data_IF_487063875638
#
_entry.id   IF_487063875638
#
_cell.length_a   1.000
_cell.length_b   1.000
_cell.length_c   1.000
_cell.angle_alpha   90.00
_cell.angle_beta   90.00
_cell.angle_gamma   90.00
#
_symmetry.space_group_name_H-M   'P 1'
#
loop_
_entity.id
_entity.type
_entity.pdbx_description
1 polymer ?
#
# COMPACT_ATOMS: atom_id res chain seq x y z
N UNK A 1 -1.21 -29.89 0.03
CA UNK A 1 -0.83 -29.58 1.07
C UNK A 1 -0.02 -28.63 0.85
N UNK A 2 -0.38 -27.52 1.37
CA UNK A 2 0.62 -26.08 1.75
C UNK A 2 0.67 -25.21 2.73
N UNK A 3 1.83 -24.73 2.63
CA UNK A 3 1.96 -23.78 4.07
C UNK A 3 1.32 -22.93 3.58
N UNK A 4 1.04 -21.91 2.76
CA UNK A 4 0.50 -20.67 2.62
C UNK A 4 -0.14 -20.74 1.74
N UNK A 5 -1.83 -20.08 1.27
CA UNK A 5 -2.73 -19.82 0.60
C UNK A 5 -2.98 -18.29 0.14
N UNK A 6 -2.69 -18.31 -0.95
CA UNK A 6 -2.77 -16.50 -1.23
C UNK A 6 -4.66 -16.61 -2.01
N UNK A 7 -5.28 -15.26 -1.57
CA UNK A 7 -6.14 -15.25 -2.33
C UNK A 7 -6.49 -13.60 -2.87
N UNK A 8 -7.04 -13.17 -3.74
CA UNK A 8 -7.96 -11.76 -3.51
C UNK A 8 -9.16 -11.72 -4.07
N UNK A 9 -9.74 -12.83 -3.80
CA UNK A 9 -10.86 -12.24 -4.63
C UNK A 9 -11.91 -11.41 -3.44
N UNK A 10 -13.56 -11.41 -3.51
CA UNK A 10 -14.21 -10.82 -2.69
C UNK A 10 -14.42 -10.93 -1.24
N UNK A 11 -14.35 -10.09 -0.49
CA UNK A 11 -14.17 -11.14 0.99
C UNK A 11 -15.75 -11.63 0.77
N UNK A 12 -16.15 -12.64 1.27
CA UNK A 12 -17.19 -13.63 1.48
C UNK A 12 -16.90 -15.17 1.01
N UNK A 13 -15.99 -15.07 -0.05
CA UNK A 13 -16.24 -15.77 -1.56
C UNK A 13 -15.40 -16.49 -0.87
N UNK A 14 -14.40 -17.02 -0.06
CA UNK A 14 -13.97 -18.43 0.49
C UNK A 14 -15.17 -18.78 1.08
N UNK A 15 -15.73 -18.04 2.07
CA UNK A 15 -16.42 -18.67 3.17
C UNK A 15 -17.70 -19.26 2.46
N UNK A 16 -18.22 -18.66 1.03
CA UNK A 16 -18.99 -19.59 0.40
C UNK A 16 -18.69 -20.40 -0.72
N UNK A 17 -18.05 -20.63 -0.70
CA UNK A 17 -16.85 -22.13 -0.91
C UNK A 17 -16.68 -23.23 0.50
N UNK A 18 -17.01 -23.15 1.31
CA UNK A 18 -16.70 -23.73 2.35
C UNK A 18 -15.37 -23.45 2.63
N UNK A 19 -14.52 -23.12 2.58
CA UNK A 19 -12.94 -22.62 2.28
C UNK A 19 -12.87 -21.45 3.30
N UNK A 20 -13.67 -21.23 4.33
CA UNK A 20 -13.41 -20.57 5.34
C UNK A 20 -11.71 -20.57 5.97
N UNK A 21 -11.06 -19.19 6.51
CA UNK A 21 -9.79 -19.78 7.10
C UNK A 21 -10.06 -20.61 7.80
N UNK A 22 -10.93 -20.70 8.94
CA UNK A 22 -11.36 -21.61 10.16
C UNK A 22 -11.89 -22.51 9.60
N UNK A 23 -12.41 -23.04 8.60
CA UNK A 23 -12.75 -24.27 7.66
C UNK A 23 -11.76 -24.92 7.47
N UNK A 24 -10.56 -24.39 6.56
CA UNK A 24 -9.17 -24.48 5.97
C UNK A 24 -8.08 -24.93 7.29
N UNK A 25 -8.35 -24.21 8.59
CA UNK A 25 -7.67 -24.25 9.94
C UNK A 25 -7.89 -26.02 10.67
N UNK A 26 -8.87 -26.59 10.08
CA UNK A 26 -9.58 -27.87 10.95
C UNK A 26 -8.70 -29.17 9.97
N UNK A 27 -8.29 -29.03 8.93
CA UNK A 27 -7.61 -30.27 8.50
C UNK A 27 -6.09 -29.58 8.57
N UNK A 28 -5.81 -27.96 8.26
CA UNK A 28 -4.07 -27.96 8.56
C UNK A 28 -4.61 -26.46 8.99
N UNK A 29 -3.87 -27.00 10.72
CA UNK A 29 -4.14 -25.67 11.61
C UNK A 29 -2.46 -24.60 11.73
N UNK A 30 -1.37 -25.03 11.05
CA UNK A 30 -0.26 -24.42 10.48
C UNK A 30 -0.72 -24.15 9.16
N UNK A 31 -2.02 -23.76 8.61
CA UNK A 31 -1.96 -22.80 7.25
C UNK A 31 -2.07 -21.37 7.39
N UNK A 32 -1.22 -20.76 6.98
CA UNK A 32 -1.17 -19.29 6.64
C UNK A 32 -1.95 -18.72 5.37
N UNK A 33 -3.46 -17.91 5.68
CA UNK A 33 -4.25 -17.40 4.86
C UNK A 33 -3.96 -16.09 4.41
N UNK A 34 -3.08 -15.68 3.41
CA UNK A 34 -3.04 -14.24 2.89
C UNK A 34 -4.31 -13.53 2.16
N UNK A 35 -4.99 -12.76 2.54
CA UNK A 35 -6.32 -12.32 1.79
C UNK A 35 -5.99 -10.71 1.43
N UNK A 36 -6.22 -10.89 0.29
CA UNK A 36 -6.28 -9.46 -0.21
C UNK A 36 -6.95 -8.73 -0.72
N UNK A 37 -7.17 -7.70 -0.44
CA UNK A 37 -8.59 -6.82 -0.88
C UNK A 37 -8.75 -5.24 -0.93
N UNK A 38 -9.58 -4.46 -1.76
CA UNK A 38 -9.79 -3.15 -1.93
C UNK A 38 -9.56 -2.78 -0.66
N UNK A 39 -10.81 -3.03 0.73
CA UNK A 39 -10.56 -2.74 2.11
C UNK A 39 -10.55 -3.33 2.78
N UNK A 40 -10.41 -4.63 2.57
CA UNK A 40 -9.83 -5.32 4.39
C UNK A 40 -10.79 -6.64 4.24
N UNK A 41 -10.78 -7.10 5.11
CA UNK A 41 -11.86 -8.50 5.44
C UNK A 41 -12.81 -8.19 6.66
N UNK A 42 -12.34 -6.56 7.12
CA UNK A 42 -13.17 -6.38 8.08
C UNK A 42 -13.80 -4.90 7.96
N UNK A 43 -14.12 -4.42 8.75
CA UNK A 43 -14.49 -3.01 8.70
C UNK A 43 -15.66 -2.34 7.76
N UNK A 44 -16.45 -1.12 7.92
CA UNK A 44 -17.38 -0.64 7.03
C UNK A 44 -17.74 -1.16 5.94
N UNK A 45 -16.07 -0.84 5.04
CA UNK A 45 -16.32 -1.14 3.52
C UNK A 45 -15.81 -2.51 2.88
N UNK A 46 -15.61 -3.17 4.22
CA UNK A 46 -15.10 -4.75 3.34
C UNK A 46 -15.56 -4.85 2.48
N UNK A 47 -17.29 -4.83 2.50
CA UNK A 47 -18.49 -5.80 1.11
C UNK A 47 -18.28 -4.62 0.00
N UNK A 48 -17.78 -3.44 -0.39
CA UNK A 48 -17.39 -2.57 -1.02
C UNK A 48 -16.46 -3.11 -1.96
N UNK A 49 -16.92 -2.99 -3.85
CA UNK A 49 -15.58 -3.10 -4.43
C UNK A 49 -14.51 -2.28 -4.45
N UNK A 50 -13.45 -2.92 -4.70
CA UNK A 50 -11.75 -2.13 -4.49
C UNK A 50 -10.92 -2.19 -5.02
N UNK A 51 -11.03 -1.88 -6.44
CA UNK A 51 -9.48 -1.96 -7.52
C UNK A 51 -8.69 -1.32 -6.62
N UNK A 52 -7.61 -0.98 -7.36
CA UNK A 52 -5.85 -0.08 -7.08
C UNK A 52 -6.36 1.53 -7.37
N UNK A 53 -7.17 1.55 -8.53
CA UNK A 53 -7.33 3.15 -8.88
C UNK A 53 -8.58 3.99 -7.97
N UNK A 54 -9.08 2.88 -7.59
CA UNK A 54 -10.18 3.34 -6.12
C UNK A 54 -9.51 3.22 -4.95
N UNK A 55 -8.73 2.71 -4.28
CA UNK A 55 -7.90 2.82 -3.05
C UNK A 55 -6.56 3.41 -3.48
N UNK A 56 -5.81 3.72 -3.96
CA UNK A 56 -5.23 4.65 -4.57
C UNK A 56 -6.12 6.12 -4.19
N UNK A 57 -6.99 6.46 -4.41
CA UNK A 57 -7.52 7.80 -3.94
C UNK A 57 -8.09 7.37 -3.00
N UNK A 58 -8.81 6.90 -1.99
CA UNK A 58 -9.12 6.71 -1.35
C UNK A 58 -8.00 7.03 0.22
N UNK A 59 -6.73 6.36 -0.20
CA UNK A 59 -5.64 5.96 0.29
C UNK A 59 -5.21 6.97 0.84
N UNK A 60 -5.44 8.48 -0.30
CA UNK A 60 -4.79 9.88 -0.59
C UNK A 60 -3.96 9.76 -1.30
N UNK A 61 -3.17 8.77 -1.99
CA UNK A 61 -2.23 9.04 -3.30
C UNK A 61 -2.41 9.89 -4.01
N UNK A 62 -3.56 9.78 -4.77
CA UNK A 62 -3.99 10.28 -5.94
C UNK A 62 -4.31 11.88 -5.94
N UNK A 63 -4.39 12.32 -4.13
CA UNK A 63 -4.36 13.67 -3.76
C UNK A 63 -3.40 14.40 -3.65
N UNK A 64 -2.11 13.74 -3.71
CA UNK A 64 -0.89 14.52 -3.61
C UNK A 64 0.08 14.24 -4.77
N UNK A 65 -0.41 13.68 -5.85
CA UNK A 65 0.34 13.14 -7.08
C UNK A 65 -0.23 14.28 -8.15
N UNK A 66 0.53 14.73 -8.64
CA UNK A 66 0.33 15.55 -9.51
C UNK A 66 0.43 17.14 -9.68
N UNK A 67 -0.06 17.94 -10.59
CA UNK A 67 -0.10 19.26 -10.79
C UNK A 67 -1.27 20.21 -10.07
N UNK A 68 -0.69 21.36 -9.38
CA UNK A 68 -1.54 21.59 -8.40
C UNK A 68 -3.06 22.39 -9.07
N UNK A 69 -3.04 22.64 -10.78
CA UNK A 69 -3.87 23.23 -11.77
C UNK A 69 -4.60 22.05 -12.16
N UNK A 70 -4.41 21.05 -12.46
CA UNK A 70 -4.96 20.04 -12.78
C UNK A 70 -5.82 18.75 -12.39
N UNK A 71 -6.76 18.18 -12.45
CA UNK A 71 -7.35 16.90 -11.82
C UNK A 71 -6.05 16.11 -11.26
N UNK A 72 -6.62 15.42 -10.22
CA UNK A 72 -5.30 14.15 -9.81
C UNK A 72 -4.90 13.06 -10.60
N UNK A 73 -3.82 12.92 -11.10
CA UNK A 73 -3.04 12.14 -12.15
C UNK A 73 -3.27 10.56 -11.43
N UNK A 74 -3.22 9.48 -12.24
CA UNK A 74 -2.75 8.35 -12.04
C UNK A 74 -1.16 8.20 -12.50
N UNK A 75 -0.36 7.75 -11.90
CA UNK A 75 0.92 6.99 -11.93
C UNK A 75 0.31 5.67 -13.19
N UNK A 76 0.87 5.22 -14.28
CA UNK A 76 0.66 4.40 -15.37
C UNK A 76 1.43 3.05 -14.99
N UNK A 77 0.78 2.73 -13.66
CA UNK A 77 1.83 1.68 -12.94
C UNK A 77 0.37 1.04 -11.98
N UNK A 78 -0.20 0.00 -11.62
CA UNK A 78 -0.92 -0.72 -10.69
C UNK A 78 0.05 -0.62 -9.03
N UNK A 79 0.38 0.30 -8.40
CA UNK A 79 1.11 0.80 -7.52
C UNK A 79 0.19 0.31 -6.40
N UNK A 80 -0.99 0.60 -5.95
CA UNK A 80 -1.83 0.15 -4.89
C UNK A 80 -1.77 -1.35 -4.91
N UNK A 81 -1.88 -2.27 -6.10
CA UNK A 81 -2.23 -3.65 -6.27
C UNK A 81 0.00 -4.35 -5.79
N UNK A 82 0.62 -3.32 -6.62
CA UNK A 82 1.92 -3.70 -6.23
C UNK A 82 2.18 -3.46 -4.20
N UNK A 83 1.98 -2.59 -3.83
CA UNK A 83 2.31 -2.38 -2.38
C UNK A 83 1.33 -3.37 -1.51
N UNK A 84 -0.35 -3.75 -2.07
CA UNK A 84 -0.77 -4.58 -1.45
C UNK A 84 0.05 -6.16 -1.57
N UNK A 85 0.59 -6.61 -2.32
CA UNK A 85 1.19 -7.81 -2.73
C UNK A 85 2.37 -7.94 -1.58
N UNK A 86 3.53 -6.30 -1.40
CA UNK A 86 4.57 -6.35 -0.54
C UNK A 86 4.07 -6.38 0.45
N UNK A 87 3.22 -6.25 1.11
CA UNK A 87 2.83 -6.12 2.72
C UNK A 87 2.03 -7.39 2.94
N UNK A 88 1.51 -8.18 1.77
CA UNK A 88 1.28 -9.50 1.76
C UNK A 88 2.43 -10.60 2.22
N UNK A 89 3.41 -10.40 1.02
CA UNK A 89 4.50 -10.89 1.23
C UNK A 89 5.02 -10.86 2.69
N UNK A 90 5.44 -9.58 3.22
CA UNK A 90 5.77 -9.50 4.25
C UNK A 90 5.07 -9.93 5.45
N UNK A 91 3.93 -10.12 5.65
CA UNK A 91 2.89 -10.57 6.21
C UNK A 91 3.01 -12.22 6.74
N UNK A 92 3.01 -12.28 5.23
CA UNK A 92 3.18 -14.12 5.49
C UNK A 92 4.84 -14.38 6.05
N UNK A 93 5.68 -13.75 5.30
CA UNK A 93 6.98 -14.05 6.46
C UNK A 93 7.12 -13.81 7.72
N UNK A 94 6.90 -12.58 8.40
CA UNK A 94 6.16 -13.00 9.70
C UNK A 94 5.36 -13.64 10.44
N UNK A 95 3.77 -13.94 9.52
CA UNK A 95 3.29 -15.47 10.35
C UNK A 95 3.95 -16.37 10.10
N UNK A 96 4.71 -16.62 9.27
CA UNK A 96 6.22 -18.08 9.33
C UNK A 96 7.16 -18.09 10.29
N UNK A 97 7.46 -16.99 10.81
CA UNK A 97 8.20 -16.36 11.36
C UNK A 97 7.69 -17.05 13.61
N UNK A 98 6.21 -16.25 13.12
CA UNK A 98 5.86 -16.52 14.49
C UNK A 98 4.93 -18.03 14.68
N UNK A 99 4.77 -18.51 13.05
CA UNK A 99 4.27 -20.40 13.47
C UNK A 99 5.52 -20.83 13.80
N UNK A 100 6.97 -20.77 13.46
CA UNK A 100 7.55 -21.69 13.95
C UNK A 100 8.42 -21.20 15.23
N UNK A 101 7.54 -20.22 15.97
CA UNK A 101 7.99 -19.90 17.80
C UNK A 101 6.88 -20.44 18.24
N UNK A 102 5.40 -20.67 17.70
CA UNK A 102 4.54 -21.33 18.78
C UNK A 102 4.46 -23.13 19.16
N UNK A 103 4.47 -22.98 20.40
CA UNK A 103 4.65 -24.25 20.63
C UNK A 103 3.36 -25.44 19.59
N UNK A 104 2.43 -25.00 19.38
CA UNK A 104 1.53 -25.63 18.82
C UNK A 104 1.16 -25.25 17.14
N UNK A 105 2.42 -24.91 16.35
CA UNK A 105 3.04 -24.46 14.89
C UNK A 105 1.47 -23.90 14.40
N UNK A 106 0.76 -23.17 14.91
CA UNK A 106 -0.24 -22.13 14.57
C UNK A 106 0.10 -21.12 13.23
N UNK A 107 -1.12 -21.49 11.92
CA UNK A 107 -0.93 -20.47 11.37
C UNK A 107 -2.06 -18.97 11.69
N UNK A 108 -2.20 -18.03 10.50
CA UNK A 108 -2.97 -17.29 10.79
C UNK A 108 -3.27 -16.50 9.67
N UNK A 109 -4.48 -15.91 9.64
CA UNK A 109 -4.82 -15.29 8.39
C UNK A 109 -3.67 -13.60 8.36
N UNK A 110 -3.67 -13.42 7.25
CA UNK A 110 -2.63 -11.93 7.05
C UNK A 110 -3.97 -11.27 5.90
N UNK A 111 -4.55 -10.20 6.80
CA UNK A 111 -5.52 -9.44 5.98
C UNK A 111 -4.44 -8.04 5.32
N UNK A 112 -4.27 -8.22 3.88
CA UNK A 112 -3.83 -6.75 3.24
C UNK A 112 -4.44 -6.05 2.26
N UNK A 113 -5.02 -5.21 3.01
CA UNK A 113 -6.21 -3.94 1.66
C UNK A 113 -5.09 -3.19 1.54
N UNK A 114 -5.47 -2.85 0.14
CA UNK A 114 -4.98 -2.11 -1.03
C UNK A 114 -4.91 -0.95 -0.19
N UNK A 115 -6.11 -0.21 -0.01
CA UNK A 115 -6.16 0.82 0.67
C UNK A 115 -5.26 1.71 2.06
N UNK A 116 -5.12 0.53 2.78
CA UNK A 116 -3.93 0.48 3.60
C UNK A 116 -3.03 0.45 3.32
N UNK A 117 -2.16 -0.37 2.28
CA UNK A 117 -1.19 -0.36 1.93
C UNK A 117 -0.67 0.95 1.19
N UNK A 118 -1.58 1.49 0.58
CA UNK A 118 -1.09 2.87 -0.07
C UNK A 118 -1.21 4.33 1.00
N UNK A 119 -1.77 3.94 1.65
CA UNK A 119 -1.92 5.54 3.02
C UNK A 119 -0.85 4.83 3.48
N UNK A 120 -0.01 3.77 4.03
CA UNK A 120 0.99 3.30 4.67
C UNK A 120 2.76 4.39 3.85
N UNK A 121 2.26 4.26 2.62
CA UNK A 121 3.09 5.15 1.73
C UNK A 121 3.21 6.63 1.95
N UNK A 122 1.88 7.14 2.81
CA UNK A 122 1.98 8.61 2.77
C UNK A 122 2.36 9.51 3.93
N UNK A 123 3.82 9.04 4.39
CA UNK A 123 4.67 9.56 5.03
C UNK A 123 4.03 10.13 6.14
N UNK A 124 4.41 11.28 6.58
CA UNK A 124 3.96 11.99 7.59
C UNK A 124 2.86 12.59 7.29
N UNK A 125 1.93 12.48 6.14
CA UNK A 125 0.83 13.65 6.68
C UNK A 125 -0.34 13.70 7.39
N UNK A 126 -0.54 12.65 8.15
CA UNK A 126 -1.52 12.74 9.48
C UNK A 126 -0.25 13.59 10.74
N UNK A 127 0.43 13.06 10.58
CA UNK A 127 1.23 14.18 11.89
C UNK A 127 1.77 15.56 11.56
N UNK A 128 1.88 15.82 10.55
CA UNK A 128 1.96 17.18 9.68
C UNK A 128 0.21 17.87 9.75
N UNK A 129 -0.17 17.43 9.61
CA UNK A 129 -2.06 17.83 9.52
C UNK A 129 -2.40 17.64 11.14
N UNK A 130 -2.16 16.80 12.41
CA UNK A 130 -2.82 16.75 13.69
C UNK A 130 -1.51 17.60 13.88
N UNK A 131 -0.12 17.81 13.77
CA UNK A 131 0.45 18.32 14.82
C UNK A 131 0.72 19.85 14.54
N UNK A 132 0.20 20.65 12.89
CA UNK A 132 0.29 22.10 12.15
C UNK A 132 -0.50 22.46 11.60
N UNK A 133 -1.63 21.49 11.43
CA UNK A 133 -2.73 21.65 10.29
C UNK A 133 -2.01 22.09 9.06
N UNK A 134 -1.02 21.54 8.31
CA UNK A 134 -0.72 21.36 7.27
C UNK A 134 -1.14 20.14 6.81
N UNK A 135 -1.66 20.70 5.48
CA UNK A 135 -2.06 19.55 4.37
C UNK A 135 -1.26 19.49 2.90
N UNK A 136 -0.49 18.44 2.69
CA UNK A 136 -0.14 17.96 1.70
C UNK A 136 -0.72 18.04 0.63
N UNK A 137 -0.39 19.04 -0.49
CA UNK A 137 -0.99 19.71 -1.59
C UNK A 137 0.09 18.94 -3.00
N UNK A 138 -0.88 18.88 -4.16
CA UNK A 138 0.06 18.46 -5.02
C UNK A 138 1.18 19.19 -5.86
N UNK A 139 2.63 19.36 -5.93
CA UNK A 139 3.36 19.78 -6.26
C UNK A 139 4.02 19.33 -7.40
N UNK A 140 3.56 19.10 -8.34
CA UNK A 140 4.21 18.69 -9.86
C UNK A 140 5.23 17.80 -9.87
N UNK A 141 6.49 18.03 -10.22
CA UNK A 141 7.68 16.91 -10.11
C UNK A 141 8.54 17.67 -8.79
N UNK A 142 8.23 18.28 -7.81
CA UNK A 142 9.39 18.44 -6.64
C UNK A 142 8.52 17.68 -5.12
N UNK A 143 9.21 17.90 -4.38
CA UNK A 143 8.91 17.21 -3.13
C UNK A 143 8.44 18.47 -1.78
N UNK A 144 7.46 18.61 -1.24
CA UNK A 144 7.77 19.31 -0.12
C UNK A 144 8.39 19.84 0.79
N UNK A 145 9.25 20.51 1.17
CA UNK A 145 10.25 20.96 2.20
C UNK A 145 11.95 20.46 1.96
N UNK A 146 12.09 20.33 0.26
CA UNK A 146 13.18 19.63 -0.10
C UNK A 146 13.25 20.56 -1.54
N UNK A 147 14.22 21.52 -1.43
CA UNK A 147 14.53 22.98 -2.79
C UNK A 147 16.32 22.65 -2.76
N UNK A 148 16.61 22.71 -4.29
CA UNK A 148 16.12 22.40 -5.48
C UNK A 148 15.68 20.44 -5.74
N UNK A 149 14.36 19.88 -5.58
CA UNK A 149 14.14 18.81 -6.19
C UNK A 149 13.19 18.74 -7.38
N UNK A 150 13.37 18.86 -8.85
CA UNK A 150 12.40 19.23 -9.32
C UNK A 150 12.94 18.63 -11.01
N UNK A 151 12.24 18.24 -12.10
CA UNK A 151 12.79 18.02 -13.41
C UNK A 151 12.61 19.32 -13.71
N UNK A 152 13.83 19.47 -14.97
CA UNK A 152 13.92 20.57 -15.03
C UNK A 152 14.07 20.53 -17.04
N UNK A 153 13.59 21.46 -18.08
CA UNK A 153 14.06 21.12 -19.28
C UNK A 153 14.88 21.85 -19.15
N UNK A 154 15.88 21.26 -20.70
CA UNK A 154 17.42 21.10 -20.67
C UNK A 154 16.88 22.41 -22.30
N UNK A 155 18.27 22.99 -22.72
CA UNK A 155 18.18 23.67 -24.00
C UNK A 155 17.85 23.25 -25.40
N UNK A 156 18.46 21.61 -25.01
CA UNK A 156 18.09 20.68 -26.11
C UNK A 156 16.50 19.86 -26.30
N UNK A 157 15.75 20.53 -25.23
CA UNK A 157 14.42 20.16 -25.11
C UNK A 157 14.24 18.55 -24.49
N UNK A 158 15.46 18.19 -24.03
CA UNK A 158 15.14 16.85 -22.84
C UNK A 158 15.13 17.16 -21.67
N UNK A 159 15.07 16.48 -20.66
CA UNK A 159 14.91 16.63 -19.15
C UNK A 159 16.11 16.34 -18.21
N UNK A 160 16.28 16.85 -17.22
CA UNK A 160 16.81 16.69 -16.45
C UNK A 160 16.63 16.31 -14.75
N UNK A 161 16.76 15.92 -13.82
CA UNK A 161 16.13 15.18 -12.29
C UNK A 161 17.30 15.77 -11.92
N UNK A 162 17.20 16.81 -11.33
CA UNK A 162 18.04 17.53 -10.08
C UNK A 162 17.32 17.02 -8.85
N UNK A 163 18.49 16.63 -7.77
CA UNK A 163 17.41 16.01 -6.31
C UNK A 163 18.85 16.89 -5.48
N UNK A 164 18.82 18.00 -4.77
CA UNK A 164 19.50 18.69 -3.80
C UNK A 164 19.20 18.88 -2.80
N UNK A 165 19.29 17.53 -1.91
CA UNK A 165 18.86 16.63 -0.74
C UNK A 165 19.73 17.34 0.81
N UNK A 166 20.01 18.38 0.62
CA UNK A 166 21.22 18.75 1.43
C UNK A 166 22.40 19.68 1.32
N UNK A 167 22.22 20.21 2.01
CA UNK A 167 23.68 21.55 1.43
C UNK A 167 24.78 20.98 1.13
N UNK A 168 25.33 20.09 1.65
CA UNK A 168 26.22 19.53 0.95
C UNK A 168 26.43 19.14 -0.44
N UNK A 169 25.41 18.62 -0.44
CA UNK A 169 25.26 17.94 -2.29
C UNK A 169 24.19 19.21 -3.22
N UNK A 170 23.92 20.28 -2.15
CA UNK A 170 23.54 21.43 -3.41
C UNK A 170 24.66 22.42 -3.49
N UNK A 171 25.99 22.17 -2.91
CA UNK A 171 26.75 22.80 -3.10
C UNK A 171 27.98 22.16 -3.91
N UNK A 172 27.46 21.07 -4.80
CA UNK A 172 28.66 20.13 -5.90
C UNK A 172 28.17 20.85 -7.15
#
# INVERSE_FOLDING_TARGET
KSDVLIENFKPGTLEKWGMSPDDLKKDNPGLITARISGYGQTGPRSHLPGYASVCEGYGGFRYVNGFPDRPPVRPNLSIGDTLAGLHAAMGVMLAYIQREKDPDGKGQVVDAAIYESVFNMMEAVVPEYSGCGAIREPSGSTITGIVPTNTYMTSDNKHVIIGGNGDSIFKR
#
